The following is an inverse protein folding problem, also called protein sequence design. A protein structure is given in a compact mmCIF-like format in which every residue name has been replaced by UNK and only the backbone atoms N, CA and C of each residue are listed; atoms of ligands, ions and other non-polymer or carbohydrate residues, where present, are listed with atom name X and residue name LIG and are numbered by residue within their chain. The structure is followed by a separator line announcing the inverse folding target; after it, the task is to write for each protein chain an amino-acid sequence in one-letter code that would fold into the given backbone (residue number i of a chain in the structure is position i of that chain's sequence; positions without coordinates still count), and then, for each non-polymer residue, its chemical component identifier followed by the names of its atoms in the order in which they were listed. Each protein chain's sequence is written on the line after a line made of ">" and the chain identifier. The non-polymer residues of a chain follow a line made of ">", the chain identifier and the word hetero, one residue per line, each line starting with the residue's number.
data_IF_301641976347
#
_entry.id   IF_301641976347
#
_cell.length_a   1.000
_cell.length_b   1.000
_cell.length_c   1.000
_cell.angle_alpha   90.00
_cell.angle_beta   90.00
_cell.angle_gamma   90.00
#
_symmetry.space_group_name_H-M   'P 1'
#
loop_
_entity.id
_entity.type
_entity.pdbx_description
1 polymer ?
#
# COMPACT_ATOMS: atom_id res chain seq x y z
N UNK A 1 -5.21 -15.67 4.82
CA UNK A 1 -5.30 -14.79 3.83
C UNK A 1 -5.36 -13.20 4.04
N UNK A 2 -4.20 -13.42 3.38
CA UNK A 2 -3.42 -11.98 3.02
C UNK A 2 -4.34 -11.01 1.45
N UNK A 3 -4.57 -10.07 1.64
CA UNK A 3 -4.83 -8.97 0.45
C UNK A 3 -4.22 -9.83 -0.59
N UNK A 4 -3.26 -10.07 -0.93
CA UNK A 4 -2.18 -10.69 -1.65
C UNK A 4 -2.88 -11.97 -2.42
N UNK A 5 -3.23 -13.07 -1.12
CA UNK A 5 -4.61 -14.22 -1.97
C UNK A 5 -5.62 -14.28 -1.92
N UNK A 6 -6.20 -13.09 -1.32
CA UNK A 6 -7.41 -12.69 -1.84
C UNK A 6 -7.76 -12.53 -3.77
N UNK A 7 -6.39 -11.23 -4.11
CA UNK A 7 -6.30 -11.24 -5.24
C UNK A 7 -6.12 -12.41 -6.52
N UNK A 8 -5.08 -13.46 -6.07
CA UNK A 8 -4.31 -14.41 -6.43
C UNK A 8 -6.01 -15.13 -6.99
N UNK A 9 -6.40 -15.53 -6.18
CA UNK A 9 -8.08 -16.61 -5.75
C UNK A 9 -8.86 -15.98 -6.92
N UNK A 10 -9.30 -14.38 -6.91
CA UNK A 10 -10.50 -14.63 -7.66
C UNK A 10 -10.66 -13.68 -9.20
N UNK A 11 -9.14 -14.16 -9.84
CA UNK A 11 -9.14 -13.41 -10.66
C UNK A 11 -8.09 -13.19 -11.45
N UNK A 12 -7.54 -14.82 -11.36
CA UNK A 12 -5.90 -15.59 -11.98
C UNK A 12 -4.94 -13.78 -11.91
N UNK A 13 -4.69 -13.65 -11.25
CA UNK A 13 -3.62 -12.61 -11.00
C UNK A 13 -2.41 -13.01 -10.54
N UNK A 14 -1.13 -13.12 -11.29
CA UNK A 14 -0.11 -12.98 -10.52
C UNK A 14 0.77 -12.03 -9.54
N UNK A 15 1.33 -12.53 -8.52
CA UNK A 15 1.76 -11.50 -7.44
C UNK A 15 3.13 -11.18 -7.35
N UNK A 16 3.77 -10.17 -7.13
CA UNK A 16 4.91 -9.62 -6.42
C UNK A 16 4.88 -9.14 -5.40
N UNK A 17 4.63 -9.97 -4.38
CA UNK A 17 4.75 -9.06 -3.09
C UNK A 17 5.98 -8.45 -2.32
N UNK A 18 5.99 -7.23 -1.64
CA UNK A 18 7.17 -6.81 -0.76
C UNK A 18 7.40 -7.11 0.62
N UNK A 19 8.21 -6.64 1.13
CA UNK A 19 8.56 -6.96 2.42
C UNK A 19 9.92 -5.91 2.52
N UNK A 20 9.44 -5.05 4.30
CA UNK A 20 10.86 -4.57 4.53
C UNK A 20 11.78 -5.65 5.16
N UNK A 21 11.05 -6.18 6.35
CA UNK A 21 11.92 -7.30 7.32
C UNK A 21 11.97 -8.64 7.22
N UNK A 22 10.54 -8.70 7.06
CA UNK A 22 9.76 -10.41 7.91
C UNK A 22 9.57 -11.05 6.52
N UNK A 23 10.71 -11.47 5.97
CA UNK A 23 10.85 -12.69 5.13
C UNK A 23 10.18 -13.91 5.12
N UNK A 24 10.03 -14.45 6.43
CA UNK A 24 9.18 -15.39 6.74
C UNK A 24 7.61 -15.21 6.60
N UNK A 25 7.12 -13.82 6.54
CA UNK A 25 5.56 -14.22 6.25
C UNK A 25 5.20 -13.49 4.91
N UNK A 26 6.24 -13.05 4.06
CA UNK A 26 6.34 -12.80 2.90
C UNK A 26 6.44 -14.24 1.89
N UNK A 27 7.28 -14.81 2.35
CA UNK A 27 7.14 -16.64 2.17
C UNK A 27 6.01 -17.10 2.40
N UNK A 28 5.28 -17.53 3.46
CA UNK A 28 3.75 -17.90 3.61
C UNK A 28 3.04 -17.43 2.84
N UNK A 29 2.59 -15.93 2.27
CA UNK A 29 1.98 -15.65 1.31
C UNK A 29 2.54 -15.93 -0.08
N UNK A 30 3.40 -16.36 -0.19
CA UNK A 30 3.87 -16.78 -1.53
C UNK A 30 3.50 -18.63 -1.55
N UNK A 31 3.12 -19.05 -0.13
CA UNK A 31 2.61 -20.39 -0.57
C UNK A 31 1.42 -20.56 -0.04
N UNK A 32 0.47 -19.62 0.15
CA UNK A 32 -0.74 -19.12 0.51
C UNK A 32 -0.99 -19.28 -1.11
N UNK A 33 -0.88 -18.00 -1.87
CA UNK A 33 -1.48 -18.30 -3.33
C UNK A 33 -1.04 -19.11 -4.01
N UNK A 34 0.54 -20.06 -3.58
CA UNK A 34 0.88 -21.03 -4.81
C UNK A 34 -0.19 -22.52 -4.79
N UNK A 35 -0.38 -22.64 -3.25
CA UNK A 35 -1.57 -23.66 -2.83
C UNK A 35 -3.05 -23.46 -3.44
N UNK A 36 -3.17 -21.75 -3.43
CA UNK A 36 -4.63 -22.31 -4.40
C UNK A 36 -4.65 -21.93 -5.91
N UNK A 37 -3.22 -21.99 -6.19
CA UNK A 37 -2.80 -22.22 -8.00
C UNK A 37 -2.14 -21.01 -8.95
N UNK A 38 -1.99 -19.91 -7.98
CA UNK A 38 -1.68 -18.87 -8.29
C UNK A 38 -0.19 -19.06 -8.64
N UNK A 39 0.59 -17.60 -8.90
CA UNK A 39 2.15 -17.47 -8.48
C UNK A 39 2.27 -16.34 -7.79
N UNK A 40 3.24 -16.53 -7.23
CA UNK A 40 3.62 -15.41 -6.54
C UNK A 40 5.33 -15.27 -6.64
N UNK A 41 5.64 -13.89 -6.14
CA UNK A 41 7.62 -14.13 -6.22
C UNK A 41 7.08 -12.77 -4.59
N UNK A 42 8.39 -13.08 -3.67
CA UNK A 42 8.65 -12.04 -2.60
C UNK A 42 9.59 -11.65 -2.95
N UNK A 43 9.46 -10.05 -2.98
CA UNK A 43 10.78 -9.31 -3.12
C UNK A 43 11.37 -8.20 -1.77
N UNK A 44 12.54 -8.13 -1.16
CA UNK A 44 12.86 -7.19 -0.42
C UNK A 44 12.65 -5.55 -0.63
N UNK A 45 11.93 -4.58 -0.35
CA UNK A 45 11.95 -3.25 -0.40
C UNK A 45 11.65 -2.43 0.92
N UNK A 46 12.81 -1.68 1.09
CA UNK A 46 12.51 -0.21 2.09
C UNK A 46 11.87 0.49 1.43
N UNK A 47 10.67 0.50 1.37
CA UNK A 47 9.74 2.09 0.51
C UNK A 47 10.57 3.35 0.84
N UNK A 48 10.86 3.21 2.24
CA UNK A 48 11.39 4.75 2.54
C UNK A 48 12.89 5.37 2.28
N UNK A 49 13.15 4.34 1.72
CA UNK A 49 14.29 4.77 0.91
C UNK A 49 14.23 4.91 -0.94
N UNK A 50 14.85 5.82 -0.79
CA UNK A 50 15.13 5.69 -2.78
C UNK A 50 16.57 5.49 -3.28
N UNK A 51 17.03 4.80 -2.48
CA UNK A 51 18.57 4.80 -2.69
C UNK A 51 18.26 3.15 -3.78
N UNK A 52 17.96 2.21 -3.33
CA UNK A 52 17.37 0.79 -3.50
C UNK A 52 16.54 0.57 -4.77
N UNK A 53 15.90 1.70 -5.34
CA UNK A 53 15.23 1.60 -6.39
C UNK A 53 15.37 1.21 -7.62
N UNK A 54 16.62 1.66 -8.30
CA UNK A 54 16.83 1.00 -9.16
C UNK A 54 17.40 -0.40 -9.37
N UNK A 55 18.03 -0.30 -8.11
CA UNK A 55 18.19 -2.27 -7.82
C UNK A 55 16.94 -3.07 -7.92
N UNK A 56 15.95 -2.29 -7.51
CA UNK A 56 14.45 -2.99 -7.28
C UNK A 56 14.19 -3.35 -8.39
N UNK A 57 14.31 -2.35 -9.14
CA UNK A 57 13.40 -2.07 -10.65
C UNK A 57 14.22 -3.48 -11.13
N UNK A 58 15.37 -3.37 -11.29
CA UNK A 58 16.12 -4.67 -11.87
C UNK A 58 15.99 -5.73 -11.85
N UNK A 59 15.47 -5.88 -10.02
CA UNK A 59 15.64 -7.34 -9.41
C UNK A 59 13.71 -7.77 -9.79
N UNK A 60 12.81 -6.20 -10.06
CA UNK A 60 11.24 -7.17 -10.28
C UNK A 60 11.38 -7.35 -12.13
N UNK A 61 12.32 -6.96 -13.15
CA UNK A 61 12.55 -7.07 -14.50
C UNK A 61 12.90 -8.47 -14.64
N UNK A 62 13.89 -9.23 -13.87
CA UNK A 62 14.45 -10.15 -13.54
C UNK A 62 13.38 -11.00 -12.71
N UNK A 63 12.40 -11.00 -11.93
CA UNK A 63 11.75 -11.67 -11.48
C UNK A 63 10.80 -12.04 -12.91
N UNK A 64 10.08 -11.02 -13.06
CA UNK A 64 9.24 -11.01 -14.74
C UNK A 64 9.34 -12.24 -15.66
N UNK A 65 11.21 -11.58 -15.73
CA UNK A 65 11.62 -12.71 -16.86
C UNK A 65 11.54 -14.25 -16.52
N UNK A 66 12.28 -14.54 -15.51
CA UNK A 66 11.90 -16.09 -14.73
C UNK A 66 11.31 -16.81 -14.41
N UNK A 67 10.19 -16.20 -14.01
CA UNK A 67 8.88 -16.44 -13.34
C UNK A 67 7.87 -16.75 -14.27
N UNK A 68 7.36 -15.61 -15.12
CA UNK A 68 6.32 -15.37 -15.94
C UNK A 68 6.63 -15.40 -17.37
N UNK A 69 8.01 -15.11 -17.55
CA UNK A 69 8.16 -14.77 -18.96
C UNK A 69 8.11 -13.75 -19.82
N UNK A 70 8.21 -12.86 -19.20
CA UNK A 70 7.19 -11.29 -19.37
C UNK A 70 8.62 -10.25 -19.36
N UNK A 71 8.05 -9.26 -19.69
CA UNK A 71 9.02 -7.62 -19.88
C UNK A 71 8.36 -6.82 -18.96
N UNK A 72 6.33 -7.02 -18.13
CA UNK A 72 6.40 -6.12 -17.94
C UNK A 72 5.27 -6.61 -17.16
N UNK A 73 4.71 -5.54 -16.39
CA UNK A 73 3.08 -6.20 -15.78
C UNK A 73 1.98 -4.94 -15.64
N UNK A 74 1.02 -5.63 -15.06
CA UNK A 74 -0.59 -5.24 -15.78
C UNK A 74 -0.74 -3.78 -14.34
N UNK A 75 -0.51 -4.31 -13.04
CA UNK A 75 -0.90 -3.51 -11.73
C UNK A 75 -0.04 -3.05 -10.95
N UNK A 76 0.18 -1.75 -10.85
CA UNK A 76 0.79 -1.19 -9.74
C UNK A 76 0.34 -0.95 -8.57
N UNK A 77 0.21 -1.47 -7.22
CA UNK A 77 -0.23 -1.10 -5.61
C UNK A 77 0.87 -0.42 -4.69
N UNK A 78 0.47 0.95 -4.82
CA UNK A 78 1.20 1.49 -3.60
C UNK A 78 0.48 1.30 -2.57
N UNK A 79 0.47 0.57 -1.13
CA UNK A 79 0.21 0.31 -0.38
C UNK A 79 0.79 0.32 0.84
N UNK A 80 2.32 0.46 0.72
CA UNK A 80 3.04 0.88 1.82
C UNK A 80 3.24 1.52 2.66
N UNK A 81 3.02 1.85 3.99
CA UNK A 81 3.37 2.69 4.78
C UNK A 81 2.98 2.49 6.26
N UNK A 82 3.32 3.63 6.89
CA UNK A 82 3.59 3.48 8.34
C UNK A 82 2.58 4.91 9.63
N UNK A 83 1.87 4.47 10.22
CA UNK A 83 1.05 5.00 11.45
C UNK A 83 1.81 6.00 12.68
N UNK A 84 1.72 6.87 12.19
CA UNK A 84 2.50 7.62 13.61
C UNK A 84 1.43 8.90 13.53
N UNK A 85 0.73 8.27 15.28
CA UNK A 85 -0.21 9.22 15.70
C UNK A 85 0.21 10.22 16.70
N UNK A 86 0.32 11.67 16.36
CA UNK A 86 1.25 12.35 17.39
C UNK A 86 -0.08 13.98 17.60
N UNK A 87 0.23 14.46 18.37
CA UNK A 87 -0.33 15.84 18.42
C UNK A 87 0.82 16.83 17.65
N UNK A 88 -0.17 17.87 16.71
CA UNK A 88 0.40 18.35 15.98
C UNK A 88 1.48 20.01 16.70
N UNK A 89 1.51 20.36 17.98
CA UNK A 89 2.60 20.66 18.63
C UNK A 89 3.57 19.87 19.12
N UNK A 90 3.35 18.73 18.88
CA UNK A 90 4.04 17.33 19.68
C UNK A 90 4.93 16.12 18.15
N UNK A 91 4.73 17.11 17.12
CA UNK A 91 4.97 16.17 15.84
C UNK A 91 6.51 16.53 15.75
N UNK A 92 7.58 16.05 16.01
CA UNK A 92 9.20 16.16 15.74
C UNK A 92 9.47 16.37 14.25
N UNK A 93 10.37 16.63 13.91
CA UNK A 93 10.76 16.59 12.66
C UNK A 93 11.51 15.12 11.79
N UNK A 94 11.64 14.14 12.83
CA UNK A 94 12.12 12.87 12.69
C UNK A 94 10.46 12.38 12.18
N UNK A 95 9.67 12.38 12.84
CA UNK A 95 7.96 11.99 13.05
C UNK A 95 7.43 12.01 11.64
N UNK A 96 8.18 13.75 11.09
CA UNK A 96 7.46 14.37 9.98
C UNK A 96 8.35 13.47 8.59
N UNK A 97 9.89 13.54 8.91
CA UNK A 97 10.62 12.88 7.84
C UNK A 97 9.98 11.10 7.74
N UNK A 98 10.20 10.57 8.84
CA UNK A 98 9.34 8.92 8.65
C UNK A 98 8.27 9.15 7.62
N UNK A 99 7.51 10.05 7.92
CA UNK A 99 5.91 10.04 7.12
C UNK A 99 6.41 10.48 5.63
N UNK A 100 6.69 11.75 5.35
CA UNK A 100 7.04 11.95 3.73
C UNK A 100 7.99 10.63 2.85
N UNK A 101 8.97 10.56 3.68
CA UNK A 101 9.80 9.43 2.72
C UNK A 101 9.06 8.07 2.50
N UNK A 102 8.23 7.41 4.10
CA UNK A 102 6.96 6.56 3.52
C UNK A 102 5.94 6.59 2.28
N UNK A 103 5.38 7.80 3.03
CA UNK A 103 3.95 7.70 2.44
C UNK A 103 3.80 8.96 1.21
N UNK A 104 4.98 9.53 0.90
CA UNK A 104 4.83 10.54 -0.37
C UNK A 104 5.92 10.63 -1.33
N UNK A 105 7.04 10.37 -0.86
CA UNK A 105 8.77 10.10 -2.04
C UNK A 105 8.58 9.12 -2.11
N UNK A 106 8.37 8.14 -1.38
CA UNK A 106 8.82 6.54 -2.05
C UNK A 106 7.74 6.13 -2.53
N UNK A 107 6.48 6.43 -2.78
CA UNK A 107 5.67 5.93 -3.72
C UNK A 107 5.83 6.53 -5.11
N UNK A 108 6.03 8.58 -5.07
CA UNK A 108 6.63 8.79 -5.82
C UNK A 108 7.91 8.28 -6.91
N UNK A 109 8.72 7.99 -6.16
CA UNK A 109 10.16 7.61 -6.73
C UNK A 109 9.78 6.16 -7.16
N UNK A 110 9.52 5.51 -6.56
CA UNK A 110 9.51 3.96 -6.46
C UNK A 110 8.54 3.68 -8.01
N UNK A 111 7.23 4.87 -8.39
CA UNK A 111 6.38 4.67 -9.32
C UNK A 111 7.08 4.97 -10.04
N UNK A 112 7.32 6.12 -10.11
CA UNK A 112 8.91 6.70 -11.47
C UNK A 112 9.20 5.91 -11.96
N UNK A 113 10.33 4.66 -11.28
CA UNK A 113 11.02 3.69 -11.92
C UNK A 113 10.54 2.27 -12.22
N UNK A 114 9.44 1.98 -11.79
CA UNK A 114 8.81 1.06 -12.44
C UNK A 114 8.21 1.37 -13.46
N UNK A 115 7.36 2.47 -13.57
CA UNK A 115 7.08 3.19 -15.06
C UNK A 115 7.23 2.33 -16.36
N UNK A 116 8.27 2.12 -17.18
CA UNK A 116 9.15 1.88 -17.87
C UNK A 116 8.59 0.43 -17.90
N UNK A 117 7.86 -0.72 -16.61
CA UNK A 117 7.99 -1.88 -16.84
C UNK A 117 6.15 -1.83 -16.69
N UNK A 118 5.54 -1.01 -16.27
CA UNK A 118 3.94 -1.22 -16.14
C UNK A 118 3.80 -1.27 -17.86
N UNK A 119 3.07 -2.01 -18.11
CA UNK A 119 2.36 -2.34 -19.47
C UNK A 119 1.41 -0.78 -19.98
N UNK A 120 1.20 -0.56 -21.35
CA UNK A 120 0.27 0.90 -21.72
C UNK A 120 -0.94 -0.03 -21.77
N UNK A 121 -1.89 0.87 -20.97
CA UNK A 121 -3.12 0.03 -20.22
C UNK A 121 -2.89 -0.50 -19.12
N UNK A 122 -1.91 -0.35 -18.01
CA UNK A 122 -2.08 -0.77 -16.78
C UNK A 122 -2.59 0.17 -16.02
N UNK A 123 -2.91 -0.43 -14.71
CA UNK A 123 -3.91 0.29 -13.46
C UNK A 123 -2.53 0.55 -12.71
N UNK A 124 -2.60 1.65 -12.10
CA UNK A 124 -2.33 2.22 -10.74
C UNK A 124 -3.22 2.71 -9.44
N UNK A 125 -2.91 2.11 -8.15
CA UNK A 125 -4.05 1.97 -7.29
C UNK A 125 -2.83 2.58 -6.18
N UNK A 126 -3.51 4.17 -5.68
CA UNK A 126 -2.59 4.42 -4.76
C UNK A 126 -3.31 4.17 -3.05
N UNK A 127 -2.82 3.87 -1.81
CA UNK A 127 -3.78 3.95 -0.72
C UNK A 127 -3.68 5.30 0.08
N UNK A 128 -4.49 6.03 -0.01
CA UNK A 128 -4.89 7.17 0.71
C UNK A 128 -5.66 6.72 2.30
N UNK A 129 -6.40 7.45 3.05
CA UNK A 129 -7.11 7.22 4.15
C UNK A 129 -8.28 8.10 3.93
N UNK A 130 -9.27 7.80 5.57
CA UNK A 130 -10.25 8.49 5.42
C UNK A 130 -10.06 9.91 5.85
N UNK A 131 -8.69 10.14 6.73
CA UNK A 131 -8.49 10.94 7.49
C UNK A 131 -7.83 11.90 6.21
N UNK A 132 -7.65 11.81 4.87
CA UNK A 132 -7.77 12.90 4.22
C UNK A 132 -9.39 13.85 3.83
N UNK A 133 -10.03 13.02 4.62
CA UNK A 133 -11.65 13.64 4.08
C UNK A 133 -12.58 13.88 5.78
N UNK A 134 -11.96 13.59 6.88
CA UNK A 134 -12.78 14.02 7.76
C UNK A 134 -10.75 14.39 8.93
N UNK A 135 -11.12 14.98 9.83
CA UNK A 135 -10.08 14.99 10.84
C UNK A 135 -10.28 14.69 12.12
N UNK A 136 -9.17 14.15 12.46
CA UNK A 136 -8.55 13.51 13.92
C UNK A 136 -7.68 14.22 14.39
N UNK A 137 -7.85 14.77 15.93
CA UNK A 137 -6.62 14.94 16.42
C UNK A 137 -5.22 14.16 16.80
N UNK A 138 -4.33 14.32 16.29
CA UNK A 138 -2.99 13.59 16.36
C UNK A 138 -2.90 12.80 14.86
N UNK A 139 -3.39 13.06 13.77
CA UNK A 139 -3.40 12.42 12.38
C UNK A 139 -2.74 14.00 11.71
N UNK A 140 -2.65 14.85 12.29
CA UNK A 140 -2.26 15.98 11.20
C UNK A 140 -1.49 15.63 10.18
N UNK A 141 0.24 15.41 10.97
CA UNK A 141 1.25 14.98 9.60
C UNK A 141 0.77 14.04 8.65
N UNK A 142 -0.12 12.68 9.51
CA UNK A 142 -0.54 11.78 8.64
C UNK A 142 -1.42 11.98 7.78
N UNK A 143 -2.02 12.63 7.65
CA UNK A 143 -3.45 12.76 7.33
C UNK A 143 -2.87 13.99 6.07
N UNK A 144 -2.18 14.92 5.85
CA UNK A 144 -1.68 15.99 5.58
C UNK A 144 -1.08 14.78 3.88
N UNK A 145 0.00 13.96 4.25
CA UNK A 145 0.56 12.85 3.50
C UNK A 145 -0.49 12.32 2.47
N UNK A 146 -1.55 11.76 3.32
CA UNK A 146 -2.37 11.39 2.74
C UNK A 146 -3.14 11.66 1.40
N UNK A 147 -3.68 13.52 1.86
CA UNK A 147 -3.58 14.32 1.34
C UNK A 147 -3.39 14.36 0.00
N UNK A 148 -1.73 14.61 -0.04
CA UNK A 148 -0.49 15.08 -0.98
C UNK A 148 -0.69 13.41 -2.18
N UNK A 149 -1.07 12.14 -1.54
CA UNK A 149 -1.15 11.21 -2.14
C UNK A 149 -2.55 11.50 -3.36
N UNK A 150 -3.82 11.72 -2.55
CA UNK A 150 -4.86 12.00 -3.38
C UNK A 150 -4.52 13.32 -4.70
N UNK A 151 -3.86 14.24 -4.59
CA UNK A 151 -3.57 14.98 -5.67
C UNK A 151 -2.85 14.42 -6.50
N UNK A 152 -1.73 13.44 -6.09
CA UNK A 152 -0.69 13.02 -7.11
C UNK A 152 -1.18 11.68 -7.55
N UNK A 153 -2.58 10.91 -7.52
CA UNK A 153 -2.81 10.12 -8.17
C UNK A 153 -3.41 10.64 -9.43
N UNK A 154 -4.39 12.08 -9.16
CA UNK A 154 -4.83 12.52 -10.10
C UNK A 154 -3.90 13.14 -11.09
N UNK A 155 -2.79 13.85 -10.87
CA UNK A 155 -1.91 14.16 -11.75
C UNK A 155 -1.07 12.84 -12.44
N UNK A 156 -1.39 11.81 -12.11
CA UNK A 156 -0.65 10.63 -12.28
C UNK A 156 -1.43 10.07 -13.30
N UNK A 157 -3.07 10.33 -13.26
CA UNK A 157 -4.31 9.61 -14.13
C UNK A 157 -4.14 10.82 -15.75
N UNK A 158 -3.53 12.16 -15.33
CA UNK A 158 -3.38 13.00 -16.23
C UNK A 158 -2.14 12.58 -16.78
N UNK A 159 -1.28 12.46 -16.62
CA UNK A 159 -0.07 12.58 -17.22
C UNK A 159 0.44 11.41 -17.84
N UNK A 160 0.09 10.28 -17.35
CA UNK A 160 0.32 8.71 -17.73
C UNK A 160 -1.47 8.45 -18.90
N UNK A 161 -2.00 9.15 -19.09
CA UNK A 161 -3.12 8.95 -20.11
C UNK A 161 -2.93 8.71 -21.58
N UNK A 162 -1.58 9.21 -22.31
CA UNK A 162 -1.55 8.93 -22.93
C UNK A 162 -0.89 7.34 -23.43
N UNK A 163 0.05 6.74 -22.20
CA UNK A 163 -0.13 5.20 -22.39
C UNK A 163 -1.15 4.66 -21.83
N UNK A 164 -2.71 5.17 -21.74
CA UNK A 164 -3.70 4.60 -21.30
C UNK A 164 -3.81 3.86 -20.11
N UNK A 165 -2.61 4.62 -18.98
CA UNK A 165 -2.61 3.86 -17.68
C UNK A 165 -3.78 4.70 -16.74
N UNK A 166 -4.68 4.30 -16.06
CA UNK A 166 -5.41 4.44 -14.95
C UNK A 166 -4.91 4.14 -13.89
N UNK A 167 -4.35 5.95 -12.87
CA UNK A 167 -4.63 6.19 -12.10
C UNK A 167 -5.27 6.26 -10.65
N UNK A 168 -5.91 5.74 -9.82
CA UNK A 168 -6.93 5.45 -8.73
C UNK A 168 -6.29 6.10 -7.14
N UNK A 169 -7.29 6.16 -6.18
CA UNK A 169 -7.16 6.30 -5.23
C UNK A 169 -8.09 5.38 -4.09
N UNK A 170 -7.46 4.40 -3.45
CA UNK A 170 -8.60 4.15 -2.47
C UNK A 170 -8.22 4.98 -1.08
N UNK A 171 -9.60 5.16 -0.36
CA UNK A 171 -9.57 5.94 1.00
C UNK A 171 -10.15 4.94 2.50
N UNK A 172 -9.49 4.25 2.43
CA UNK A 172 -10.11 3.32 3.47
C UNK A 172 -10.44 4.19 4.96
N UNK A 173 -11.59 3.88 5.72
CA UNK A 173 -11.98 4.13 6.80
C UNK A 173 -11.26 3.33 8.25
N UNK A 174 -11.90 3.34 9.64
CA UNK A 174 -10.73 2.40 10.37
C UNK A 174 -11.27 1.02 10.01
N UNK A 175 -9.56 0.17 10.17
CA UNK A 175 -9.79 -1.01 9.50
C UNK A 175 -9.18 -1.90 10.82
N UNK A 176 -9.27 -3.12 11.32
CA UNK A 176 -8.93 -3.53 12.26
C UNK A 176 -7.15 -4.39 11.67
N UNK A 177 -6.74 -3.50 11.44
CA UNK A 177 -5.11 -4.59 10.97
C UNK A 177 -3.92 -3.82 12.13
N UNK A 178 -2.96 -4.09 11.62
CA UNK A 178 -1.44 -4.04 12.83
C UNK A 178 -1.00 -3.08 12.89
N UNK A 179 -1.30 -1.87 11.19
CA UNK A 179 -1.31 -0.57 11.15
C UNK A 179 -1.15 0.11 12.20
N UNK A 180 -0.57 1.19 12.63
CA UNK A 180 -0.61 2.21 13.60
C UNK A 180 -0.29 0.95 14.79
N UNK A 181 0.23 -0.32 15.14
CA UNK A 181 0.49 -0.69 16.03
C UNK A 181 -0.51 -1.33 16.47
N UNK A 182 -1.54 -1.61 15.63
CA UNK A 182 -3.14 -2.18 15.92
C UNK A 182 -3.40 -1.43 16.71
N UNK A 183 -3.89 -0.44 16.86
CA UNK A 183 -4.55 0.42 17.84
C UNK A 183 -5.68 -0.07 17.58
N UNK A 184 -6.15 0.09 16.44
CA UNK A 184 -7.96 0.18 16.16
C UNK A 184 -8.54 -1.37 16.66
N UNK A 185 -7.43 -2.58 16.94
CA UNK A 185 -8.04 -3.83 17.00
C UNK A 185 -7.20 -3.60 18.49
N UNK A 186 -6.91 -3.58 18.95
CA UNK A 186 -6.29 -3.92 20.33
C UNK A 186 -6.94 -2.86 21.70
N UNK A 187 -7.38 -1.25 20.87
CA UNK A 187 -8.17 -0.39 22.40
C UNK A 187 -9.31 -0.23 21.61
N UNK A 188 -10.15 -0.85 22.50
CA UNK A 188 -11.87 -1.11 22.44
C UNK A 188 -12.35 0.25 22.82
N UNK A 189 -12.02 1.24 22.85
CA UNK A 189 -11.78 2.58 23.24
C UNK A 189 -12.11 3.42 21.82
N UNK A 190 -10.78 3.47 21.25
CA UNK A 190 -10.38 3.97 20.04
C UNK A 190 -11.46 3.14 18.92
N UNK A 191 -11.62 1.63 18.96
CA UNK A 191 -12.50 1.13 18.24
C UNK A 191 -14.27 1.53 18.40
N UNK A 192 -14.44 1.85 19.59
CA UNK A 192 -15.51 2.25 20.11
C UNK A 192 -16.25 3.59 19.32
N UNK A 193 -15.11 4.78 19.89
CA UNK A 193 -15.44 6.13 19.21
C UNK A 193 -15.02 5.78 17.62
N UNK A 194 -14.20 5.37 16.48
CA UNK A 194 -14.33 4.63 15.23
C UNK A 194 -15.59 4.36 14.42
N UNK A 195 -16.19 3.63 15.53
CA UNK A 195 -17.58 2.85 15.07
C UNK A 195 -18.68 3.68 15.62
N UNK A 196 -18.43 4.59 16.70
CA UNK A 196 -19.64 5.39 16.57
C UNK A 196 -19.65 6.80 15.55
N UNK A 197 -18.22 6.68 15.05
CA UNK A 197 -18.28 7.84 13.85
C UNK A 197 -18.37 7.24 12.34
N UNK A 198 -18.71 6.23 12.54
CA UNK A 198 -19.08 5.38 10.88
C UNK A 198 -20.47 5.19 10.82
N UNK A 199 -21.32 5.52 9.69
CA UNK A 199 -22.54 5.31 9.87
C UNK A 199 -22.93 4.12 9.44
N UNK A 200 -22.12 2.35 9.34
CA UNK A 200 -22.49 1.34 9.37
C UNK A 200 -21.89 0.75 10.20
N UNK A 201 -22.10 1.69 11.56
CA UNK A 201 -21.75 0.58 13.01
C UNK A 201 -20.81 -0.42 13.24
N UNK A 202 -19.64 -0.08 12.41
CA UNK A 202 -18.98 -1.54 12.28
C UNK A 202 -19.06 -2.30 11.62
N UNK A 203 -20.53 -2.71 11.01
CA UNK A 203 -20.53 -3.97 10.03
C UNK A 203 -19.18 -4.02 8.73
N UNK A 204 -18.09 -3.02 9.19
CA UNK A 204 -17.06 -3.76 8.09
C UNK A 204 -16.34 -4.75 8.42
N UNK A 205 -17.31 -5.93 8.71
CA UNK A 205 -16.43 -7.30 9.05
C UNK A 205 -15.54 -7.84 7.68
N UNK A 206 -16.66 -7.61 6.29
CA UNK A 206 -16.44 -7.76 5.18
C UNK A 206 -15.90 -6.64 4.08
N UNK A 207 -15.87 -5.55 4.07
CA UNK A 207 -15.21 -4.23 3.45
C UNK A 207 -13.44 -4.81 2.95
N UNK A 208 -13.53 -5.65 1.94
CA UNK A 208 -11.95 -6.40 1.50
C UNK A 208 -11.37 -5.52 1.08
N UNK A 209 -11.23 -4.06 1.25
CA UNK A 209 -9.74 -3.51 1.86
C UNK A 209 -9.00 -4.28 2.99
N UNK A 210 -9.13 -5.77 2.91
CA UNK A 210 -8.64 -6.54 3.82
C UNK A 210 -7.15 -6.21 3.60
N UNK A 211 -6.13 -5.22 3.29
CA UNK A 211 -4.89 -4.93 3.98
C UNK A 211 -4.38 -4.77 4.89
N UNK A 212 -4.66 -6.00 5.39
CA UNK A 212 -3.89 -6.66 7.13
C UNK A 212 -2.79 -6.91 6.38
N UNK A 213 -2.26 -5.60 7.18
CA UNK A 213 -0.51 -5.24 7.59
C UNK A 213 -0.19 -6.21 8.68
N UNK A 214 0.48 -7.59 8.50
CA UNK A 214 0.81 -7.78 9.60
C UNK A 214 2.71 -7.32 9.44
N UNK A 215 3.67 -8.21 8.16
CA UNK A 215 4.22 -7.18 7.38
C UNK A 215 4.39 -7.33 6.22
N UNK A 216 3.47 -7.23 5.54
CA UNK A 216 3.51 -7.62 4.16
C UNK A 216 2.93 -6.19 3.49
N UNK A 217 4.22 -5.70 2.72
CA UNK A 217 3.48 -4.99 1.64
C UNK A 217 3.03 -5.39 -0.03
N UNK A 218 2.54 -5.16 -0.43
CA UNK A 218 2.01 -5.29 -1.86
C UNK A 218 2.39 -4.22 -2.73
#
# INVERSE_FOLDING_TARGET
>A
MTAGSVLAKKKGVDVIVTYRSSEAEASSVVSEIAEMGGKAAALQLDASSTKPFDEFAAQVKQTLRDQWQTKQFDFLVNNAGIGIHRPFTETTEDDFDQLINFQFKGIFFLTQKLLPLLKDGGRIVNLSSGYARFTLPGYSAYASMKGTIEVLTRYMAKELGHRQIAANVVAPGAIKTDFAGGAVRENSEINTFLTSQTALAGRNKHATAAFGLKHLQL
#
